data_IF_095102935100
#
_entry.id   IF_095102935100
#
_cell.length_a   1.000
_cell.length_b   1.000
_cell.length_c   1.000
_cell.angle_alpha   90.00
_cell.angle_beta   90.00
_cell.angle_gamma   90.00
#
_symmetry.space_group_name_H-M   'P 1'
#
loop_
_entity.id
_entity.type
_entity.pdbx_description
1 polymer ?
#
# COMPACT_ATOMS: atom_id res chain seq x y z
N UNK A 1 -26.31 -43.50 -13.67
CA UNK A 1 -26.62 -43.63 -12.03
C UNK A 1 -27.34 -42.22 -11.73
N UNK A 2 -28.79 -41.99 -11.48
CA UNK A 2 -29.77 -40.86 -11.24
C UNK A 2 -29.27 -40.44 -9.74
N UNK A 3 -28.40 -39.40 -9.61
CA UNK A 3 -28.82 -38.74 -8.51
C UNK A 3 -30.34 -37.80 -8.06
N UNK A 4 -31.07 -38.48 -7.32
CA UNK A 4 -32.46 -37.38 -6.37
C UNK A 4 -31.34 -35.84 -6.11
N UNK A 5 -31.57 -35.21 -6.27
CA UNK A 5 -31.51 -34.09 -5.85
C UNK A 5 -32.68 -33.24 -5.48
N UNK A 6 -34.02 -34.11 -4.74
CA UNK A 6 -35.21 -33.58 -4.59
C UNK A 6 -35.43 -33.63 -2.96
N UNK A 7 -34.83 -33.11 -2.18
CA UNK A 7 -35.19 -32.49 -0.96
C UNK A 7 -34.85 -31.45 0.35
N UNK A 8 -34.69 -30.50 0.06
CA UNK A 8 -35.02 -29.50 1.24
C UNK A 8 -35.06 -28.12 0.66
N UNK A 9 -36.67 -28.05 0.16
CA UNK A 9 -37.55 -26.30 0.20
C UNK A 9 -38.78 -26.51 0.42
N UNK A 10 -39.70 -26.51 0.93
CA UNK A 10 -41.18 -26.72 1.06
C UNK A 10 -41.52 -25.80 2.16
N UNK A 11 -41.07 -24.51 2.93
CA UNK A 11 -41.73 -23.69 3.72
C UNK A 11 -41.82 -22.58 3.14
N UNK A 12 -41.53 -21.77 1.78
CA UNK A 12 -41.18 -20.28 1.81
C UNK A 12 -42.25 -19.56 1.01
N UNK A 13 -42.92 -20.75 -0.09
CA UNK A 13 -43.60 -20.12 -1.20
C UNK A 13 -44.94 -20.58 -1.16
N UNK A 14 -45.91 -19.84 -0.47
CA UNK A 14 -47.49 -19.95 -0.24
C UNK A 14 -48.22 -18.84 -1.12
N UNK A 15 -48.29 -19.36 -2.50
CA UNK A 15 -49.11 -17.88 -2.96
C UNK A 15 -48.34 -17.32 -4.43
N UNK A 16 -47.48 -18.37 -5.10
CA UNK A 16 -46.72 -17.46 -6.43
C UNK A 16 -47.29 -19.09 -7.00
N UNK A 17 -47.56 -18.33 -8.78
CA UNK A 17 -47.48 -19.75 -9.61
C UNK A 17 -46.34 -20.12 -9.99
N UNK A 18 -46.46 -21.63 -10.02
CA UNK A 18 -44.77 -22.04 -10.80
C UNK A 18 -43.73 -21.41 -11.53
N UNK A 19 -42.77 -20.98 -11.25
CA UNK A 19 -41.87 -20.39 -12.52
C UNK A 19 -42.11 -20.83 -13.43
N UNK A 20 -42.09 -20.52 -14.70
CA UNK A 20 -42.10 -21.47 -16.03
C UNK A 20 -40.44 -22.04 -16.24
N UNK A 21 -40.35 -23.44 -16.69
CA UNK A 21 -39.29 -23.76 -16.83
C UNK A 21 -38.19 -23.75 -17.25
N UNK A 22 -38.58 -22.73 -18.46
CA UNK A 22 -37.21 -21.65 -18.97
C UNK A 22 -36.66 -20.57 -18.38
N UNK A 23 -37.46 -19.95 -17.46
CA UNK A 23 -37.21 -18.87 -16.53
C UNK A 23 -36.16 -19.53 -15.26
N UNK A 24 -36.43 -20.40 -15.15
CA UNK A 24 -35.74 -21.14 -14.09
C UNK A 24 -34.21 -21.54 -14.67
N UNK A 25 -33.95 -22.05 -15.67
CA UNK A 25 -32.81 -22.44 -16.61
C UNK A 25 -31.95 -21.15 -17.05
N UNK A 26 -32.47 -19.75 -16.99
CA UNK A 26 -32.11 -18.34 -17.81
C UNK A 26 -31.21 -18.09 -16.12
N UNK A 27 -32.31 -17.83 -15.48
CA UNK A 27 -31.94 -16.86 -13.85
C UNK A 27 -30.85 -18.38 -13.00
N UNK A 28 -31.03 -19.34 -13.14
CA UNK A 28 -29.70 -20.01 -12.65
C UNK A 28 -28.50 -19.97 -13.41
N UNK A 29 -28.41 -20.04 -14.75
CA UNK A 29 -27.32 -19.79 -15.48
C UNK A 29 -26.85 -18.48 -15.15
N UNK A 30 -27.63 -17.46 -15.45
CA UNK A 30 -27.12 -16.18 -14.94
C UNK A 30 -26.03 -15.84 -13.47
N UNK A 31 -27.41 -16.96 -12.71
CA UNK A 31 -26.98 -16.59 -11.02
C UNK A 31 -25.36 -17.33 -10.89
N UNK A 32 -25.58 -18.75 -11.74
CA UNK A 32 -24.16 -19.35 -11.32
C UNK A 32 -22.60 -18.83 -12.50
N UNK A 33 -22.89 -18.05 -14.07
CA UNK A 33 -22.09 -17.11 -14.45
C UNK A 33 -21.67 -15.92 -13.49
N UNK A 34 -22.73 -15.14 -12.88
CA UNK A 34 -22.09 -13.94 -11.82
C UNK A 34 -21.15 -14.91 -11.08
N UNK A 35 -21.79 -15.71 -9.60
CA UNK A 35 -20.94 -16.41 -9.16
C UNK A 35 -19.86 -17.30 -9.79
N UNK A 36 -19.34 -17.63 -10.52
CA UNK A 36 -18.33 -18.24 -10.72
C UNK A 36 -16.98 -16.76 -11.14
N UNK A 37 -17.91 -15.83 -12.01
CA UNK A 37 -17.40 -14.87 -12.50
C UNK A 37 -16.89 -13.90 -11.12
N UNK A 38 -17.39 -13.67 -9.94
CA UNK A 38 -16.80 -13.36 -8.80
C UNK A 38 -15.63 -14.17 -7.67
N UNK A 39 -15.85 -15.27 -8.40
CA UNK A 39 -14.83 -16.37 -7.34
C UNK A 39 -13.19 -16.44 -7.90
N UNK A 40 -12.95 -15.93 -9.04
CA UNK A 40 -11.74 -16.03 -9.88
C UNK A 40 -10.95 -14.86 -10.02
N UNK A 41 -11.08 -13.83 -9.44
CA UNK A 41 -10.18 -12.93 -10.24
C UNK A 41 -9.39 -11.92 -8.80
N UNK A 42 -9.93 -12.32 -7.67
CA UNK A 42 -9.19 -10.75 -6.60
C UNK A 42 -8.28 -11.57 -5.49
N UNK A 43 -7.99 -12.78 -5.32
CA UNK A 43 -6.97 -13.60 -4.54
C UNK A 43 -5.56 -13.77 -5.17
N UNK A 44 -4.74 -13.24 -4.03
CA UNK A 44 -3.36 -14.15 -4.23
C UNK A 44 -3.12 -15.36 -3.67
N UNK A 45 -2.41 -15.78 -4.55
CA UNK A 45 -1.71 -17.25 -3.64
C UNK A 45 -0.53 -17.37 -3.17
N UNK A 46 -0.04 -17.69 -2.11
CA UNK A 46 1.05 -17.83 -1.38
C UNK A 46 1.46 -19.12 -1.42
N UNK A 47 2.72 -18.92 -1.88
CA UNK A 47 3.87 -20.06 -1.92
C UNK A 47 4.47 -20.42 -0.82
N UNK A 48 3.63 -21.03 0.61
CA UNK A 48 4.15 -21.54 1.72
C UNK A 48 5.75 -21.42 2.27
N UNK A 49 6.30 -22.87 1.23
CA UNK A 49 7.73 -23.34 1.13
C UNK A 49 8.62 -22.43 0.42
N UNK A 50 8.57 -21.13 -0.58
CA UNK A 50 9.32 -20.34 -0.06
C UNK A 50 8.92 -19.11 0.63
N UNK A 51 8.02 -19.00 1.62
CA UNK A 51 7.76 -18.54 2.41
C UNK A 51 8.83 -18.27 3.83
N UNK A 52 8.39 -19.57 3.74
CA UNK A 52 9.49 -20.48 5.24
C UNK A 52 11.27 -19.91 5.13
N UNK A 53 11.45 -19.83 3.56
CA UNK A 53 12.89 -19.19 3.47
C UNK A 53 13.27 -17.52 3.75
N UNK A 54 11.94 -17.26 3.53
CA UNK A 54 12.38 -15.90 3.69
C UNK A 54 13.38 -15.29 4.55
N UNK A 55 14.07 -14.67 4.73
CA UNK A 55 14.75 -14.13 5.75
C UNK A 55 13.78 -12.99 6.65
N UNK A 56 14.15 -13.04 7.48
CA UNK A 56 13.72 -11.86 8.60
C UNK A 56 14.73 -11.39 10.17
N UNK A 57 14.70 -10.29 10.00
CA UNK A 57 15.34 -9.14 11.10
C UNK A 57 15.02 -7.78 11.58
N UNK A 58 13.64 -8.11 11.41
CA UNK A 58 12.86 -6.84 11.90
C UNK A 58 12.70 -7.23 13.64
N UNK A 59 12.41 -8.93 13.77
CA UNK A 59 11.89 -9.20 15.03
C UNK A 59 14.03 -10.18 15.46
N UNK A 60 14.46 -10.33 14.55
CA UNK A 60 15.68 -10.87 15.22
C UNK A 60 17.05 -9.84 14.53
N UNK A 61 17.30 -9.20 14.67
CA UNK A 61 18.02 -8.07 14.71
C UNK A 61 19.78 -8.33 14.54
N UNK A 62 20.06 -9.52 15.10
CA UNK A 62 21.25 -10.45 14.72
C UNK A 62 21.46 -10.77 13.61
N UNK A 63 20.26 -10.97 13.07
CA UNK A 63 20.49 -12.12 11.96
C UNK A 63 20.93 -11.02 10.51
N UNK A 64 21.81 -11.74 9.71
CA UNK A 64 22.74 -10.98 8.89
C UNK A 64 21.51 -10.78 8.16
N UNK A 65 21.72 -9.23 7.10
CA UNK A 65 21.21 -8.29 6.61
C UNK A 65 20.99 -9.11 4.93
N UNK A 66 20.69 -9.06 4.29
CA UNK A 66 21.08 -9.72 3.18
C UNK A 66 21.20 -8.71 1.71
N UNK A 67 20.85 -7.40 2.86
CA UNK A 67 20.96 -6.25 1.35
C UNK A 67 21.97 -5.30 1.66
N UNK A 68 22.64 -5.50 3.31
CA UNK A 68 24.01 -5.21 3.17
C UNK A 68 25.25 -6.28 2.24
N UNK A 69 24.53 -6.89 1.89
CA UNK A 69 25.94 -7.67 1.16
C UNK A 69 25.67 -7.43 -0.38
N UNK A 70 26.17 -6.55 -0.38
CA UNK A 70 25.86 -5.57 -2.18
C UNK A 70 26.80 -6.34 -3.20
N UNK A 71 28.18 -7.06 -2.88
CA UNK A 71 28.38 -7.93 -3.80
C UNK A 71 28.17 -9.09 -3.83
N UNK A 72 26.94 -9.36 -3.34
CA UNK A 72 26.30 -11.35 -3.55
C UNK A 72 25.08 -10.82 -4.16
N UNK A 73 24.30 -9.01 -4.89
CA UNK A 73 23.46 -9.29 -4.82
C UNK A 73 23.03 -9.30 -6.42
N UNK A 74 22.14 -10.11 -7.09
CA UNK A 74 21.58 -10.78 -8.24
C UNK A 74 20.47 -10.25 -8.60
N UNK A 75 19.99 -10.46 -9.97
CA UNK A 75 19.07 -9.92 -10.63
C UNK A 75 18.70 -8.65 -10.57
N UNK A 76 19.56 -7.37 -10.98
CA UNK A 76 19.80 -6.25 -10.52
C UNK A 76 18.94 -5.65 -11.81
N UNK A 77 17.68 -4.86 -11.85
CA UNK A 77 17.22 -3.92 -12.83
C UNK A 77 18.27 -3.01 -13.57
N UNK A 78 17.70 -1.73 -12.27
CA UNK A 78 18.47 -0.91 -12.37
C UNK A 78 18.87 -0.37 -10.85
N UNK A 79 19.87 0.95 -10.88
CA UNK A 79 20.46 1.44 -10.02
C UNK A 79 20.70 2.83 -10.05
N UNK A 80 20.71 3.61 -9.08
CA UNK A 80 20.85 4.96 -9.19
C UNK A 80 21.79 5.44 -8.05
N UNK A 81 23.06 5.42 -8.15
CA UNK A 81 24.04 5.46 -6.67
C UNK A 81 23.72 4.73 -5.57
N UNK A 82 23.23 4.45 -4.19
CA UNK A 82 22.86 3.56 -3.21
C UNK A 82 21.29 2.76 -3.64
N UNK A 83 21.21 3.37 -4.15
CA UNK A 83 19.35 2.94 -4.46
C UNK A 83 19.40 2.03 -5.43
N UNK A 84 19.01 0.89 -5.22
CA UNK A 84 18.93 -0.49 -6.21
C UNK A 84 17.67 -1.57 -5.96
N UNK A 85 17.49 -1.36 -7.44
CA UNK A 85 15.87 -2.07 -8.25
C UNK A 85 16.27 -3.06 -8.36
N UNK A 86 15.85 -4.92 -8.02
CA UNK A 86 16.33 -5.89 -8.00
C UNK A 86 14.87 -7.21 -8.20
N UNK A 87 14.56 -7.94 -8.82
CA UNK A 87 14.13 -9.19 -8.47
C UNK A 87 13.99 -9.72 -7.17
N UNK A 88 13.03 -9.65 -6.25
CA UNK A 88 12.74 -10.64 -5.09
C UNK A 88 13.34 -11.95 -5.20
N UNK A 89 14.48 -12.36 -4.38
CA UNK A 89 14.67 -13.87 -3.93
C UNK A 89 13.73 -14.49 -3.86
N UNK A 90 12.62 -13.96 -3.25
CA UNK A 90 11.79 -14.97 -2.80
C UNK A 90 9.91 -14.37 -2.87
N UNK A 91 10.04 -14.93 -4.44
CA UNK A 91 8.79 -14.11 -4.93
C UNK A 91 7.44 -15.29 -3.90
N UNK A 92 7.19 -14.98 -3.03
CA UNK A 92 6.07 -15.62 -2.15
C UNK A 92 4.50 -15.71 -2.72
N UNK A 93 4.20 -14.63 -3.98
CA UNK A 93 3.00 -14.53 -4.38
C UNK A 93 3.19 -15.27 -5.77
N UNK A 94 2.17 -16.43 -6.21
CA UNK A 94 1.90 -17.01 -7.83
C UNK A 94 1.37 -15.83 -8.16
N UNK A 95 1.60 -16.21 -9.86
CA UNK A 95 0.96 -15.16 -10.70
C UNK A 95 1.90 -14.04 -10.76
N UNK A 96 2.91 -13.46 -10.16
CA UNK A 96 3.17 -12.31 -10.11
C UNK A 96 5.14 -11.84 -10.31
N UNK A 97 4.90 -10.71 -10.68
CA UNK A 97 6.83 -10.10 -10.82
C UNK A 97 6.77 -9.24 -9.38
N UNK A 98 7.84 -10.10 -8.79
CA UNK A 98 8.17 -9.19 -7.35
C UNK A 98 9.55 -8.84 -7.79
N UNK A 99 9.39 -7.73 -7.09
CA UNK A 99 11.12 -6.94 -7.10
C UNK A 99 10.95 -6.30 -6.06
N UNK A 100 12.53 -5.47 -5.15
CA UNK A 100 12.62 -5.26 -4.64
C UNK A 100 13.68 -3.59 -4.57
N UNK A 101 13.25 -2.92 -4.26
CA UNK A 101 14.39 -1.44 -4.24
C UNK A 101 14.63 -1.04 -2.97
N UNK A 102 16.34 -1.29 -2.54
CA UNK A 102 16.65 -1.27 -1.79
C UNK A 102 17.02 0.39 -1.63
N UNK A 103 16.69 1.39 -0.61
CA UNK A 103 16.87 2.40 -0.26
C UNK A 103 17.66 2.92 -0.40
N UNK A 104 18.65 2.58 0.49
CA UNK A 104 20.16 2.91 0.66
C UNK A 104 21.58 2.26 1.16
N UNK A 105 22.59 2.07 0.89
CA UNK A 105 23.19 1.12 1.69
C UNK A 105 23.51 1.03 3.46
N UNK A 106 23.13 2.14 3.87
CA UNK A 106 23.10 2.27 5.23
C UNK A 106 21.55 1.29 5.73
N UNK A 107 21.98 0.19 7.19
CA UNK A 107 21.16 -0.71 7.42
C UNK A 107 19.69 0.02 8.11
N UNK A 108 20.59 1.19 8.99
CA UNK A 108 19.88 1.99 9.48
C UNK A 108 18.99 3.32 9.55
N UNK A 109 19.27 3.77 7.89
CA UNK A 109 18.65 4.67 7.75
C UNK A 109 17.52 4.31 7.58
N UNK A 110 16.50 5.52 7.34
CA UNK A 110 14.68 5.49 6.64
C UNK A 110 14.46 6.72 6.34
N UNK A 111 13.06 6.73 5.72
CA UNK A 111 12.91 8.23 5.07
C UNK A 111 12.50 9.49 6.17
N UNK A 112 12.50 9.08 7.37
CA UNK A 112 12.71 10.06 8.15
C UNK A 112 14.26 10.62 8.57
N UNK A 113 15.66 9.91 8.50
CA UNK A 113 16.65 10.26 8.21
C UNK A 113 17.42 10.75 7.26
N UNK A 114 16.76 10.42 6.01
CA UNK A 114 17.03 11.00 4.46
C UNK A 114 17.47 12.39 4.53
N UNK A 115 18.57 12.62 3.38
CA UNK A 115 18.96 13.86 3.23
C UNK A 115 17.20 13.99 1.99
N UNK A 116 17.24 15.87 2.09
CA UNK A 116 16.05 15.79 1.08
C UNK A 116 15.90 15.59 -0.37
N UNK A 117 17.41 15.63 -0.99
CA UNK A 117 17.65 15.09 -2.11
C UNK A 117 17.79 13.82 -3.03
N UNK A 118 18.55 13.08 -1.17
CA UNK A 118 18.46 11.71 -1.31
C UNK A 118 16.55 11.21 -1.51
N UNK A 119 15.75 11.74 -0.37
CA UNK A 119 14.46 11.55 -1.03
C UNK A 119 13.65 11.74 -1.92
N UNK A 120 14.00 12.56 -2.94
CA UNK A 120 13.49 13.36 -3.84
C UNK A 120 14.13 12.49 -5.30
N UNK A 121 15.50 11.86 -4.87
CA UNK A 121 15.97 10.61 -5.83
C UNK A 121 15.30 9.81 -6.02
N UNK A 122 15.45 9.03 -4.49
CA UNK A 122 14.04 7.60 -4.00
C UNK A 122 13.31 7.94 -4.42
N UNK A 123 12.03 8.53 -4.37
CA UNK A 123 10.72 8.56 -4.71
C UNK A 123 10.35 8.84 -6.61
N UNK A 124 11.25 9.82 -6.80
CA UNK A 124 11.51 9.63 -8.54
C UNK A 124 11.56 8.41 -9.11
N UNK A 125 13.11 7.68 -8.65
CA UNK A 125 13.74 6.70 -9.30
C UNK A 125 12.45 5.04 -8.86
N UNK A 126 11.58 5.43 -7.89
CA UNK A 126 10.50 4.44 -6.99
C UNK A 126 9.04 4.48 -8.33
N UNK A 127 8.84 5.89 -8.32
CA UNK A 127 7.14 5.66 -8.97
C UNK A 127 7.69 5.53 -10.78
N UNK A 128 9.19 5.75 -11.67
CA UNK A 128 9.66 5.85 -12.55
C UNK A 128 9.24 4.20 -12.68
N UNK A 129 10.10 3.40 -12.01
CA UNK A 129 9.93 2.42 -12.60
C UNK A 129 8.49 1.35 -12.07
N UNK A 130 7.97 1.96 -11.27
CA UNK A 130 6.35 1.42 -10.90
C UNK A 130 5.84 1.86 -12.10
N UNK A 131 5.46 3.17 -12.63
CA UNK A 131 4.69 3.78 -13.85
C UNK A 131 5.36 2.79 -15.29
N UNK A 132 6.38 2.48 -15.45
CA UNK A 132 7.68 1.88 -16.87
C UNK A 132 6.60 0.22 -16.10
N UNK A 133 6.75 -0.14 -15.09
CA UNK A 133 6.12 -1.62 -15.47
C UNK A 133 4.54 -1.50 -15.30
N UNK A 134 3.77 -0.55 -14.96
CA UNK A 134 2.48 -0.52 -15.14
C UNK A 134 2.08 -0.48 -16.66
N UNK A 135 2.72 0.19 -17.36
CA UNK A 135 2.47 0.20 -18.75
C UNK A 135 2.91 -1.25 -19.35
N UNK A 136 3.07 -2.00 -18.69
CA UNK A 136 3.56 -3.38 -19.24
C UNK A 136 1.95 -4.17 -19.43
N UNK A 137 1.63 -4.82 -20.57
CA UNK A 137 0.66 -5.66 -20.84
C UNK A 137 0.73 -7.19 -20.23
N UNK A 138 1.37 -7.61 -19.85
CA UNK A 138 1.61 -8.57 -19.01
C UNK A 138 1.05 -8.59 -17.63
N UNK A 139 0.72 -7.14 -17.00
CA UNK A 139 0.52 -7.05 -15.76
C UNK A 139 -1.23 -6.30 -15.63
N UNK A 140 -2.46 -7.28 -15.35
CA UNK A 140 -3.95 -6.19 -14.71
C UNK A 140 -3.65 -5.50 -13.73
N UNK A 141 -2.79 -5.78 -13.07
CA UNK A 141 -2.02 -4.20 -11.89
C UNK A 141 -0.81 -4.21 -11.34
N UNK A 142 0.24 -3.48 -11.18
CA UNK A 142 0.98 -3.27 -10.60
C UNK A 142 1.38 -2.40 -9.35
N UNK A 143 1.23 -2.98 -8.14
CA UNK A 143 1.86 -2.06 -6.94
C UNK A 143 3.31 -1.67 -7.08
N UNK A 144 2.92 -0.36 -5.98
CA UNK A 144 4.29 0.20 -4.91
C UNK A 144 3.89 0.27 -3.88
N UNK A 145 4.85 -0.47 -2.58
CA UNK A 145 4.46 0.33 -1.75
C UNK A 145 5.87 -0.13 -0.56
N UNK A 146 5.92 0.18 0.47
CA UNK A 146 6.70 -0.24 1.81
C UNK A 146 6.12 -0.42 2.71
N UNK A 147 7.18 -1.22 3.73
CA UNK A 147 7.13 -1.28 5.25
C UNK A 147 7.82 -0.95 5.70
N UNK A 148 7.36 -0.36 7.30
CA UNK A 148 8.63 0.22 7.96
C UNK A 148 8.03 -0.09 9.29
N UNK A 149 8.91 -1.21 10.26
CA UNK A 149 8.87 -0.80 11.83
C UNK A 149 7.88 -2.44 11.96
N UNK A 150 7.80 -2.96 13.24
CA UNK A 150 7.73 -3.99 14.05
C UNK A 150 6.04 -4.20 13.37
N UNK A 151 5.23 -3.63 13.17
CA UNK A 151 3.81 -3.51 12.88
C UNK A 151 3.39 -3.16 11.69
N UNK A 152 4.28 -2.99 10.36
CA UNK A 152 4.04 -3.01 8.84
C UNK A 152 3.51 -4.41 8.53
N UNK A 153 4.24 -5.36 8.68
CA UNK A 153 3.79 -6.82 8.15
C UNK A 153 5.49 -6.79 6.90
N UNK A 154 6.49 -6.01 7.31
CA UNK A 154 7.69 -6.45 6.76
C UNK A 154 8.56 -7.60 7.26
N UNK A 155 9.57 -8.07 6.94
CA UNK A 155 10.37 -8.93 7.40
C UNK A 155 11.90 -8.65 7.71
N UNK A 156 12.21 -7.09 6.61
CA UNK A 156 13.80 -6.70 7.12
C UNK A 156 13.42 -5.66 7.11
N UNK A 157 14.70 -5.00 7.88
CA UNK A 157 14.69 -4.05 8.96
C UNK A 157 15.24 -2.56 7.68
N UNK A 158 16.54 -3.01 6.61
CA UNK A 158 16.88 -2.77 5.96
C UNK A 158 15.90 -1.90 5.19
N UNK A 159 15.81 -0.51 5.23
CA UNK A 159 15.06 0.20 4.27
C UNK A 159 14.66 -0.25 2.96
N UNK A 160 13.92 -1.07 2.61
CA UNK A 160 13.34 -1.23 1.01
C UNK A 160 11.77 -0.73 0.58
N UNK A 161 11.77 -0.35 -0.47
CA UNK A 161 10.37 -0.57 -1.53
C UNK A 161 9.88 -1.80 -2.13
N UNK A 162 9.04 -2.37 -2.35
CA UNK A 162 8.58 -3.14 -3.31
C UNK A 162 7.46 -3.10 -4.69
N UNK A 163 7.76 -3.39 -5.75
CA UNK A 163 6.93 -3.13 -7.25
C UNK A 163 6.28 -4.75 -7.45
N UNK A 164 4.87 -4.85 -7.37
CA UNK A 164 5.10 -6.20 -7.85
C UNK A 164 3.52 -5.54 -9.07
N UNK A 165 3.90 -6.56 -10.14
CA UNK A 165 3.13 -6.92 -11.33
C UNK A 165 2.28 -8.52 -10.79
N UNK A 166 0.99 -7.62 -11.08
CA UNK A 166 0.11 -8.79 -10.94
C UNK A 166 -0.74 -8.94 -11.99
N UNK A 167 -0.41 -10.46 -12.37
CA UNK A 167 -1.66 -11.09 -13.93
C UNK A 167 -2.26 -10.81 -13.52
N UNK A 168 -3.27 -11.16 -12.73
CA UNK A 168 -4.74 -11.47 -13.09
C UNK A 168 -5.70 -10.72 -11.65
N UNK A 169 -4.98 -10.21 -10.68
CA UNK A 169 -4.86 -9.13 -10.02
C UNK A 169 -5.24 -7.71 -10.03
N UNK A 170 -6.79 -7.00 -10.26
CA UNK A 170 -6.52 -5.27 -10.55
C UNK A 170 -7.22 -5.21 -8.58
N UNK A 171 -5.97 -4.61 -8.06
CA UNK A 171 -6.21 -3.66 -6.67
C UNK A 171 -7.50 -2.46 -6.81
N UNK A 172 -7.48 -2.21 -7.81
CA UNK A 172 -8.65 -0.81 -7.60
C UNK A 172 -9.88 -1.04 -7.55
N UNK A 173 -10.00 -2.29 -8.27
CA UNK A 173 -11.20 -3.18 -7.66
C UNK A 173 -11.93 -2.92 -5.82
N UNK A 174 -10.84 -3.12 -5.06
CA UNK A 174 -11.27 -2.98 -3.31
C UNK A 174 -10.69 -1.29 -3.55
N UNK A 175 -10.49 -0.79 -4.40
CA UNK A 175 -10.45 1.02 -3.78
C UNK A 175 -11.31 1.72 -4.23
N UNK A 176 -12.10 2.82 -3.52
CA UNK A 176 -13.23 3.75 -3.53
C UNK A 176 -11.89 5.07 -3.44
N UNK A 177 -12.66 5.80 -4.64
CA UNK A 177 -11.94 7.55 -4.13
C UNK A 177 -12.51 8.14 -3.37
N UNK A 178 -13.43 7.60 -2.44
CA UNK A 178 -13.61 8.52 -0.88
C UNK A 178 -12.48 8.31 0.37
N UNK A 179 -11.52 6.99 -0.45
CA UNK A 179 -10.20 6.73 0.68
C UNK A 179 -9.43 7.71 0.93
N UNK A 180 -8.98 8.51 -0.09
CA UNK A 180 -8.53 9.35 -0.70
C UNK A 180 -8.90 10.63 0.00
N UNK A 181 -10.23 11.03 -0.12
CA UNK A 181 -10.64 12.41 0.53
C UNK A 181 -10.93 12.52 1.86
N UNK A 182 -10.68 13.97 2.47
CA UNK A 182 -11.30 14.50 3.90
C UNK A 182 -10.67 15.35 4.24
N UNK A 183 -10.47 15.38 5.98
CA UNK A 183 -9.80 16.89 5.98
C UNK A 183 -8.31 17.68 5.60
N UNK A 184 -8.38 18.48 4.83
CA UNK A 184 -7.00 18.79 4.21
C UNK A 184 -6.20 20.27 5.45
N UNK A 185 -5.02 19.28 5.05
CA UNK A 185 -4.32 19.99 5.84
C UNK A 185 -3.30 21.03 5.27
N UNK A 186 -3.07 20.60 3.98
CA UNK A 186 -2.09 21.73 3.16
C UNK A 186 -3.09 21.59 1.83
N UNK A 187 -3.10 22.36 0.66
CA UNK A 187 -3.55 22.52 -0.81
C UNK A 187 -3.17 23.67 -1.56
N UNK A 188 -2.30 23.30 -2.48
CA UNK A 188 -1.89 24.33 -3.35
C UNK A 188 -1.93 23.82 -5.08
N UNK A 189 -1.61 24.38 -5.47
CA UNK A 189 -2.33 23.90 -7.15
C UNK A 189 -1.53 23.02 -7.43
N UNK A 190 -0.35 22.27 -6.61
CA UNK A 190 0.54 21.14 -7.27
C UNK A 190 -0.03 20.30 -6.05
N UNK A 191 -0.17 20.31 -5.13
CA UNK A 191 -0.14 19.05 -3.91
C UNK A 191 -0.93 19.42 -2.80
N UNK A 192 -1.71 18.34 -2.29
CA UNK A 192 -2.64 17.98 -1.59
C UNK A 192 -2.49 17.13 -0.30
N UNK A 193 -2.36 17.91 0.91
CA UNK A 193 -2.01 16.66 1.82
C UNK A 193 -3.40 17.15 2.68
N UNK A 194 -4.13 15.76 2.33
CA UNK A 194 -5.21 15.55 3.44
C UNK A 194 -5.40 14.18 4.83
N UNK A 195 -6.14 14.52 5.51
CA UNK A 195 -6.22 13.00 6.17
C UNK A 195 -7.57 12.28 5.72
N UNK A 196 -7.40 10.80 5.64
CA UNK A 196 -8.70 10.54 4.82
C UNK A 196 -10.05 10.43 6.22
N UNK A 197 -11.06 10.33 5.52
CA UNK A 197 -12.47 10.47 6.30
C UNK A 197 -12.69 8.79 6.24
N UNK A 198 -12.77 8.23 5.09
CA UNK A 198 -13.33 7.09 5.29
C UNK A 198 -11.64 6.74 4.92
N UNK A 199 -10.81 5.63 5.96
CA UNK A 199 -9.56 4.82 5.97
C UNK A 199 -10.15 3.72 5.40
N UNK A 200 -8.98 2.90 4.48
CA UNK A 200 -9.10 1.88 4.62
C UNK A 200 -8.57 0.55 5.50
N UNK A 201 -7.88 1.09 6.37
CA UNK A 201 -7.57 0.12 7.27
C UNK A 201 -8.59 0.57 8.71
N UNK A 202 -8.28 2.00 9.20
CA UNK A 202 -8.67 3.16 9.90
C UNK A 202 -7.74 3.67 10.86
N UNK A 203 -8.59 4.11 11.83
CA UNK A 203 -8.18 5.26 12.82
C UNK A 203 -7.57 6.65 11.91
N UNK A 204 -6.51 7.15 11.81
CA UNK A 204 -5.68 8.02 10.98
C UNK A 204 -4.99 7.28 9.68
N UNK A 205 -5.61 7.86 8.30
CA UNK A 205 -3.96 7.75 7.17
C UNK A 205 -4.23 9.14 6.56
N UNK A 206 -2.55 9.05 5.81
CA UNK A 206 -3.07 11.06 5.24
C UNK A 206 -2.58 10.24 4.23
N UNK A 207 -2.99 11.25 3.48
CA UNK A 207 -3.05 11.07 1.49
C UNK A 207 -1.90 12.39 0.42
N UNK A 208 -1.35 12.26 0.41
CA UNK A 208 -0.29 13.13 -0.57
C UNK A 208 -0.91 13.10 -1.88
N UNK A 209 -1.30 13.34 -2.13
CA UNK A 209 -2.35 13.61 -4.22
C UNK A 209 -1.37 14.61 -5.19
N UNK A 210 -0.99 14.13 -5.76
CA UNK A 210 -0.05 14.99 -6.59
C UNK A 210 -1.03 14.83 -8.31
N UNK A 211 -1.14 15.84 -9.60
CA UNK A 211 -2.24 15.62 -10.46
C UNK A 211 -0.88 15.48 -11.91
N UNK A 212 0.51 15.79 -11.13
CA UNK A 212 1.19 15.87 -12.53
C UNK A 212 2.49 15.57 -11.77
N UNK A 213 2.87 14.73 -12.84
CA UNK A 213 4.28 14.05 -12.50
C UNK A 213 5.61 14.86 -12.07
N UNK A 214 5.24 16.03 -12.96
CA UNK A 214 6.09 17.32 -12.03
C UNK A 214 6.85 17.83 -10.81
N UNK A 215 5.30 16.97 -10.37
CA UNK A 215 5.24 17.52 -8.62
C UNK A 215 6.22 16.44 -8.05
N UNK A 216 6.73 15.31 -8.49
CA UNK A 216 7.29 14.20 -7.56
C UNK A 216 8.17 15.02 -6.55
N UNK A 217 8.85 15.81 -6.84
CA UNK A 217 9.76 16.25 -5.82
C UNK A 217 8.66 16.91 -4.58
N UNK A 218 7.99 17.61 -4.99
CA UNK A 218 7.01 18.13 -3.81
C UNK A 218 6.39 17.29 -2.72
N UNK A 219 5.61 15.92 -3.92
CA UNK A 219 5.54 15.04 -3.29
C UNK A 219 6.63 13.94 -1.83
N UNK A 220 7.71 14.24 -2.55
CA UNK A 220 8.67 12.98 -1.81
C UNK A 220 9.15 13.72 -0.52
N UNK A 221 8.94 15.06 -0.53
CA UNK A 221 9.46 16.29 0.66
C UNK A 221 7.91 16.06 1.64
N UNK A 222 6.58 15.91 1.30
CA UNK A 222 5.36 16.20 1.80
C UNK A 222 5.47 14.39 2.56
N UNK A 223 5.86 13.40 2.03
CA UNK A 223 5.85 12.23 2.43
C UNK A 223 6.80 11.93 3.54
N UNK A 224 7.70 12.65 3.45
CA UNK A 224 9.12 12.91 4.36
C UNK A 224 8.96 13.34 5.68
N UNK A 225 7.93 14.86 5.57
CA UNK A 225 7.53 15.24 7.08
C UNK A 225 6.57 14.49 7.38
N UNK A 226 6.08 13.90 6.23
CA UNK A 226 4.68 13.02 7.26
C UNK A 226 5.06 12.03 8.44
N UNK A 227 6.70 11.63 7.96
CA UNK A 227 6.67 10.03 8.08
C UNK A 227 7.47 10.64 9.31
N UNK A 228 8.05 11.69 9.66
CA UNK A 228 8.87 12.35 10.58
C UNK A 228 7.68 12.46 11.67
N UNK A 229 6.80 13.06 11.03
CA UNK A 229 5.38 13.38 12.20
C UNK A 229 4.99 12.27 12.66
N UNK A 230 4.79 11.49 11.73
CA UNK A 230 4.57 9.79 12.26
C UNK A 230 5.36 9.46 13.54
N UNK A 231 6.79 9.45 13.43
CA UNK A 231 7.86 8.77 14.37
C UNK A 231 8.23 9.99 15.50
N UNK A 232 7.55 11.32 15.21
CA UNK A 232 7.91 11.49 16.81
C UNK A 232 6.52 12.60 17.10
N UNK A 233 5.82 13.12 16.56
CA UNK A 233 4.91 13.88 17.32
C UNK A 233 3.14 13.45 17.12
N UNK A 234 2.96 12.34 16.49
CA UNK A 234 1.62 12.02 15.90
C UNK A 234 1.04 10.81 17.13
N UNK A 235 1.64 10.11 17.62
CA UNK A 235 1.61 8.98 18.53
C UNK A 235 2.81 8.63 19.93
N UNK A 236 2.34 8.61 20.87
CA UNK A 236 3.82 7.99 21.60
C UNK A 236 3.95 7.13 21.52
N UNK A 237 5.29 6.46 20.94
CA UNK A 237 5.43 4.97 20.70
C UNK A 237 5.01 4.17 18.90
N UNK A 238 4.52 5.14 18.26
CA UNK A 238 4.61 4.89 16.71
C UNK A 238 5.63 4.71 16.27
N UNK A 239 6.10 3.42 16.17
CA UNK A 239 7.48 3.05 14.95
C UNK A 239 7.74 2.13 14.09
N UNK A 240 6.25 2.20 13.46
CA UNK A 240 6.20 1.58 12.16
C UNK A 240 4.78 2.53 10.89
N UNK A 241 5.17 2.02 10.14
CA UNK A 241 4.02 2.58 9.30
C UNK A 241 4.18 2.34 7.42
N UNK A 242 3.28 2.23 6.91
CA UNK A 242 3.46 2.07 5.89
C UNK A 242 3.06 3.17 4.61
N UNK A 243 3.89 2.87 3.56
CA UNK A 243 3.36 3.44 2.26
C UNK A 243 2.42 2.92 1.56
N UNK A 244 1.88 3.26 0.60
CA UNK A 244 0.91 2.49 -0.42
C UNK A 244 0.54 3.48 -1.39
N UNK A 245 1.32 3.53 -2.66
CA UNK A 245 0.94 4.08 -3.71
C UNK A 245 -0.53 3.60 -4.58
N UNK A 246 -0.56 5.00 -5.31
CA UNK A 246 -1.70 4.26 -6.51
C UNK A 246 -1.74 5.28 -7.78
N UNK A 247 -2.45 4.98 -8.39
CA UNK A 247 -2.22 5.44 -9.70
C UNK A 247 -3.65 5.66 -9.93
N UNK A 248 -4.57 6.50 -9.44
CA UNK A 248 -6.23 6.77 -10.12
C UNK A 248 -6.42 8.02 -10.66
N UNK A 249 -7.43 7.80 -11.86
CA UNK A 249 -8.09 9.03 -12.08
C UNK A 249 -6.67 10.05 -12.56
N UNK A 250 -5.93 9.57 -13.22
CA UNK A 250 -4.29 10.52 -13.67
C UNK A 250 -3.67 11.22 -12.53
N UNK A 251 -4.04 11.22 -11.24
CA UNK A 251 -3.48 11.18 -9.91
C UNK A 251 -2.20 10.27 -9.44
N UNK A 252 -1.20 10.80 -9.16
CA UNK A 252 -0.72 9.54 -8.20
C UNK A 252 -0.94 9.95 -6.48
N UNK A 253 -1.31 9.51 -5.53
CA UNK A 253 -1.48 9.22 -4.16
C UNK A 253 -0.63 8.20 -3.51
N UNK A 254 0.11 8.96 -2.53
CA UNK A 254 0.80 8.38 -1.21
C UNK A 254 -0.10 8.32 -0.25
N UNK A 255 -0.12 7.00 -0.02
CA UNK A 255 -1.33 7.09 1.02
C UNK A 255 -0.02 6.40 2.21
N UNK A 256 -0.06 7.28 3.37
CA UNK A 256 0.83 6.80 4.55
C UNK A 256 -0.22 6.65 5.98
N UNK A 257 0.34 5.56 6.19
CA UNK A 257 -0.61 4.84 7.24
C UNK A 257 0.34 4.50 8.27
N UNK A 258 -0.28 5.48 9.57
CA UNK A 258 0.51 4.64 11.00
C UNK A 258 0.09 3.22 11.26
N UNK A 259 1.34 2.74 11.62
CA UNK A 259 0.76 1.21 11.83
C UNK A 259 0.82 1.09 13.76
N UNK A 260 -0.18 0.35 14.40
CA UNK A 260 -0.74 -0.47 15.35
C UNK A 260 -0.59 -2.03 15.48
N UNK A 261 -1.11 -3.01 16.16
CA UNK A 261 -1.89 -3.78 16.11
C UNK A 261 -3.44 -3.07 15.29
N UNK A 262 -4.20 -4.33 14.16
CA UNK A 262 -4.76 -3.98 13.53
C UNK A 262 -6.17 -4.25 14.23
N UNK A 263 -6.93 -3.89 14.32
CA UNK A 263 -8.32 -3.51 15.25
C UNK A 263 -8.80 -5.24 14.81
N UNK A 264 -9.61 -5.71 15.97
CA UNK A 264 -10.44 -6.81 15.70
C UNK A 264 -11.72 -6.61 14.96
N UNK A 265 -11.86 -5.85 14.76
CA UNK A 265 -13.16 -4.99 13.82
C UNK A 265 -12.97 -5.35 12.73
N UNK A 266 -11.65 -4.61 12.57
CA UNK A 266 -11.68 -4.69 10.90
C UNK A 266 -10.92 -5.98 10.29
N UNK A 267 -10.22 -6.63 11.23
CA UNK A 267 -9.84 -8.37 11.44
C UNK A 267 -11.09 -8.97 10.81
N UNK A 268 -11.94 -9.14 11.92
CA UNK A 268 -13.42 -10.33 11.79
C UNK A 268 -14.52 -9.99 10.91
N UNK A 269 -14.21 -8.41 10.59
CA UNK A 269 -15.70 -7.91 9.93
C UNK A 269 -15.35 -7.34 8.60
N UNK A 270 -14.67 -6.38 8.67
CA UNK A 270 -13.80 -5.52 7.58
C UNK A 270 -14.33 -4.17 7.81
N UNK A 271 -14.46 -3.75 9.17
CA UNK A 271 -15.06 -2.08 9.64
C UNK A 271 -13.76 -1.63 9.90
N UNK A 272 -13.61 -0.11 9.07
CA UNK A 272 -12.30 0.17 9.63
C UNK A 272 -12.99 1.20 10.90
N UNK A 273 -11.88 1.91 11.91
CA UNK A 273 -12.72 2.63 12.19
C UNK A 273 -11.92 4.44 12.40
N UNK A 274 -12.55 5.20 12.65
CA UNK A 274 -12.52 6.87 12.14
C UNK A 274 -11.92 7.61 13.27
N UNK A 275 -10.60 8.18 13.76
CA UNK A 275 -10.71 8.71 14.62
C UNK A 275 -11.85 10.05 14.82
N UNK A 276 -12.02 10.15 15.86
CA UNK A 276 -12.89 11.58 16.18
C UNK A 276 -12.13 12.58 16.38
N UNK A 277 -10.79 12.71 15.79
CA UNK A 277 -10.02 13.70 16.20
C UNK A 277 -9.30 14.20 15.19
N UNK A 278 -9.91 14.08 14.20
CA UNK A 278 -9.02 13.88 12.83
C UNK A 278 -8.56 16.10 12.69
N UNK A 279 -9.53 16.59 12.89
CA UNK A 279 -9.37 18.21 13.43
C UNK A 279 -7.77 18.48 14.15
N UNK A 280 -7.69 17.76 15.34
CA UNK A 280 -6.42 17.93 15.96
C UNK A 280 -5.21 17.71 15.02
N UNK A 281 -5.90 16.43 15.11
CA UNK A 281 -4.42 16.00 14.04
C UNK A 281 -3.64 16.20 13.03
N UNK A 282 -5.09 17.19 12.14
CA UNK A 282 -4.94 18.15 11.22
C UNK A 282 -3.99 19.49 11.23
N UNK A 283 -4.33 19.98 13.02
CA UNK A 283 -4.16 21.41 13.47
C UNK A 283 -2.32 20.94 13.78
N UNK A 284 -2.03 19.77 14.88
CA UNK A 284 -0.57 19.22 14.79
C UNK A 284 0.14 19.11 13.73
N UNK A 285 -0.45 18.80 12.66
CA UNK A 285 0.42 18.21 11.71
C UNK A 285 0.75 19.36 10.64
N UNK A 286 -0.22 20.41 10.91
CA UNK A 286 0.30 21.87 9.98
C UNK A 286 1.75 22.82 10.88
N UNK A 287 1.23 22.85 11.82
CA UNK A 287 2.15 22.85 12.99
C UNK A 287 3.14 22.83 12.94
N UNK A 288 3.63 21.27 12.70
CA UNK A 288 5.00 20.22 12.51
C UNK A 288 5.23 20.74 11.07
N UNK A 289 4.82 20.99 10.21
CA UNK A 289 5.26 21.47 9.15
C UNK A 289 5.59 22.71 8.72
N UNK A 290 5.18 23.80 9.79
CA UNK A 290 5.80 25.34 10.34
C UNK A 290 6.69 25.01 10.29
N UNK A 291 7.06 24.33 11.45
CA UNK A 291 8.28 24.49 11.95
C UNK A 291 9.26 24.23 11.30
N UNK A 292 9.53 23.05 11.01
CA UNK A 292 10.32 22.52 9.57
C UNK A 292 11.06 23.31 8.86
N UNK A 293 10.04 24.11 8.08
CA UNK A 293 10.18 25.26 7.30
C UNK A 293 10.74 26.56 8.14
N UNK A 294 10.35 26.80 9.12
CA UNK A 294 11.20 27.58 10.19
C UNK A 294 12.33 27.31 10.33
N UNK A 295 12.69 25.70 10.60
CA UNK A 295 14.21 25.24 10.88
C UNK A 295 14.74 25.25 10.20
N UNK A 296 14.59 25.03 8.69
CA UNK A 296 15.70 24.90 6.98
C UNK A 296 15.89 26.59 6.73
N UNK A 297 14.68 27.27 7.07
CA UNK A 297 15.26 28.74 6.81
C UNK A 297 16.60 29.50 7.85
N UNK A 298 16.33 28.91 8.67
CA UNK A 298 17.66 29.45 9.65
C UNK A 298 18.32 28.48 9.47
N UNK A 299 19.02 27.38 9.22
CA UNK A 299 20.01 26.56 9.00
C UNK A 299 20.77 27.01 7.39
N UNK A 300 19.81 28.12 6.70
CA UNK A 300 20.46 27.95 4.90
C UNK A 300 21.00 29.87 5.68
N UNK A 301 20.73 30.50 6.56
CA UNK A 301 21.35 31.97 7.17
C UNK A 301 22.57 32.00 8.25
N UNK A 302 23.21 30.55 8.39
CA UNK A 302 24.01 30.10 8.85
C UNK A 302 25.25 29.95 8.00
#
# INVERSE_FOLDING_TARGET
MRISCLLFFPTLFKGFPPPCPECIKRDFYIYFKGAYRQMDTQQLYFLNDIGKQKPESIRNRNAACPFCDQENLTDILATDGSIIWLKNKFPTLKDTFQTVLIETDNCEDHIGTYTEEHMRKLIRFSIHHWLSLQSNEEFTSVILYKNHGPFSGGSLHHAHMQIIGMKHVNYLENIEEENFQGVIVQKNERIELNISERPIIGFTEFNIVIEDIAFIDEMANYIQQTVRYILTDFHKGCSSYNLFFYHLNEKIICKVVPRFVVSPLYVGYKIPQVSTKLEEVKIQLAQYFTKEKDAMIHKKTE
#
